data_IF_935496651855
#
_entry.id   IF_935496651855
#
_cell.length_a   1.000
_cell.length_b   1.000
_cell.length_c   1.000
_cell.angle_alpha   90.00
_cell.angle_beta   90.00
_cell.angle_gamma   90.00
#
_symmetry.space_group_name_H-M   'P 1'
#
loop_
_entity.id
_entity.type
_entity.pdbx_description
1 polymer ?
#
# COMPACT_ATOMS: atom_id res chain seq x y z
N UNK A 1 10.62 6.22 -2.87
CA UNK A 1 9.15 5.61 -2.55
C UNK A 1 7.74 6.39 -3.11
N UNK A 2 8.28 7.73 -2.92
CA UNK A 2 6.65 8.31 -3.65
C UNK A 2 6.36 7.87 -5.08
N UNK A 3 7.16 7.67 -6.01
CA UNK A 3 6.41 7.41 -7.19
C UNK A 3 5.97 5.67 -7.51
N UNK A 4 6.52 4.93 -6.47
CA UNK A 4 5.85 3.67 -6.62
C UNK A 4 4.29 4.12 -5.67
N UNK A 5 4.41 4.88 -4.74
CA UNK A 5 3.02 5.12 -4.16
C UNK A 5 2.17 5.36 -5.08
N UNK A 6 2.51 6.45 -6.04
CA UNK A 6 1.84 7.33 -7.18
C UNK A 6 1.21 5.93 -7.97
N UNK A 7 2.32 5.22 -8.68
CA UNK A 7 1.77 3.86 -9.23
C UNK A 7 0.50 3.34 -8.83
N UNK A 8 0.96 2.73 -7.43
CA UNK A 8 -0.25 1.68 -6.96
C UNK A 8 -1.23 2.86 -7.18
N UNK A 9 -1.32 3.61 -6.60
CA UNK A 9 -2.13 4.62 -6.43
C UNK A 9 -3.53 4.09 -8.09
N UNK A 10 -2.73 5.08 -9.06
CA UNK A 10 -3.05 5.07 -10.09
C UNK A 10 -3.42 3.69 -11.09
N UNK A 11 -2.99 2.38 -10.46
CA UNK A 11 -3.32 0.94 -10.68
C UNK A 11 -4.18 0.52 -9.23
N UNK A 12 -5.04 1.30 -8.99
CA UNK A 12 -6.12 0.34 -7.78
C UNK A 12 -5.39 -0.17 -6.88
N UNK A 13 -4.17 -0.46 -6.64
CA UNK A 13 -3.94 -1.29 -5.85
C UNK A 13 -3.49 -1.12 -4.61
N UNK A 14 -3.91 -1.97 -3.46
CA UNK A 14 -3.36 -1.53 -2.14
C UNK A 14 -2.76 -2.90 -1.36
N UNK A 15 -1.46 -2.70 -1.08
CA UNK A 15 -1.26 -3.51 -0.38
C UNK A 15 -1.20 -3.77 0.95
N UNK A 16 -1.74 -4.71 1.63
CA UNK A 16 -1.65 -4.93 3.28
C UNK A 16 -0.37 -4.69 3.92
N UNK A 17 0.35 -6.33 3.12
CA UNK A 17 1.45 -6.69 3.74
C UNK A 17 2.60 -6.25 3.21
N UNK A 18 3.21 -5.41 3.72
CA UNK A 18 4.83 -5.25 3.21
C UNK A 18 5.69 -5.40 4.10
N UNK A 19 6.34 -6.39 3.47
CA UNK A 19 8.24 -6.72 4.11
C UNK A 19 8.90 -5.94 4.02
N UNK A 20 10.25 -5.98 4.47
CA UNK A 20 11.39 -5.55 4.71
C UNK A 20 11.97 -6.37 3.73
N UNK A 21 13.21 -5.35 2.74
CA UNK A 21 13.63 -5.88 1.81
C UNK A 21 15.56 -6.80 3.14
N UNK A 22 15.35 -7.97 2.99
CA UNK A 22 16.34 -8.56 4.07
C UNK A 22 17.08 -9.35 2.73
N UNK A 23 18.27 -8.85 2.21
CA UNK A 23 19.05 -9.55 1.32
C UNK A 23 19.30 -10.71 1.75
N UNK A 24 18.89 -11.92 0.59
CA UNK A 24 19.71 -13.33 1.34
C UNK A 24 21.37 -13.13 0.93
N UNK A 25 21.64 -14.10 1.56
CA UNK A 25 23.25 -14.09 1.85
C UNK A 25 24.12 -14.78 0.47
N UNK A 26 24.90 -14.16 -0.01
CA UNK A 26 25.36 -14.87 -1.05
C UNK A 26 24.24 -14.72 -2.75
N UNK A 27 23.42 -13.83 -2.17
CA UNK A 27 22.35 -13.75 -3.63
C UNK A 27 23.01 -12.18 -4.39
N UNK A 28 22.12 -11.88 -5.41
CA UNK A 28 22.60 -10.56 -6.33
C UNK A 28 21.96 -9.55 -5.25
N UNK A 29 20.78 -10.01 -4.28
CA UNK A 29 20.27 -8.72 -3.32
C UNK A 29 21.53 -8.57 -2.03
N UNK A 30 22.26 -9.25 -1.75
CA UNK A 30 23.36 -8.89 -0.78
C UNK A 30 24.38 -8.03 -1.41
N UNK A 31 24.90 -8.42 -2.94
CA UNK A 31 25.44 -7.30 -4.15
C UNK A 31 25.15 -5.76 -3.88
N UNK A 32 24.00 -5.80 -4.41
CA UNK A 32 22.86 -4.74 -4.30
C UNK A 32 22.71 -3.59 -3.25
N UNK A 33 22.45 -5.00 -1.97
CA UNK A 33 22.62 -4.25 -0.77
C UNK A 33 24.05 -3.39 -0.31
N UNK A 34 24.73 -3.90 -0.46
CA UNK A 34 26.13 -3.60 0.02
C UNK A 34 26.84 -2.41 -1.19
N UNK A 35 26.99 -2.99 -1.95
CA UNK A 35 27.54 -1.80 -3.23
C UNK A 35 26.66 -0.73 -3.31
N UNK A 36 24.86 -0.87 -3.39
CA UNK A 36 24.32 0.07 -3.88
C UNK A 36 24.37 0.56 -5.16
N UNK A 37 24.87 -0.59 -5.84
CA UNK A 37 24.93 -0.59 -7.14
C UNK A 37 24.17 -1.35 -7.75
N UNK A 38 23.47 -1.08 -9.28
CA UNK A 38 23.12 -2.45 -9.97
C UNK A 38 23.70 -3.18 -10.08
N UNK A 39 23.69 -4.74 -9.60
CA UNK A 39 24.10 -5.72 -9.82
C UNK A 39 24.12 -6.59 -11.22
N UNK A 40 22.83 -6.27 -12.19
CA UNK A 40 22.96 -7.06 -13.08
C UNK A 40 23.28 -6.67 -14.15
N UNK A 41 24.01 -5.03 -14.31
CA UNK A 41 24.96 -4.84 -15.43
C UNK A 41 26.49 -4.83 -14.96
N UNK A 42 27.04 -4.28 -15.59
CA UNK A 42 28.59 -4.38 -15.55
C UNK A 42 28.71 -3.12 -14.82
N UNK A 43 29.70 -3.45 -13.50
CA UNK A 43 30.06 -2.26 -12.85
C UNK A 43 31.42 -1.37 -13.14
N UNK A 44 30.92 -0.33 -13.18
CA UNK A 44 32.32 1.24 -13.98
C UNK A 44 32.12 1.97 -12.78
N UNK A 45 32.78 3.00 -12.85
CA UNK A 45 32.38 4.58 -12.29
C UNK A 45 31.42 5.13 -12.76
N UNK A 46 30.72 4.92 -13.31
CA UNK A 46 29.68 5.69 -14.31
C UNK A 46 28.66 4.74 -13.81
N UNK A 47 28.43 3.53 -13.11
CA UNK A 47 26.88 2.87 -12.44
C UNK A 47 26.03 3.51 -11.89
N UNK A 48 24.94 2.67 -12.48
CA UNK A 48 23.77 3.41 -11.59
C UNK A 48 23.51 3.40 -10.01
N UNK A 49 23.42 4.11 -9.28
CA UNK A 49 23.24 4.21 -8.02
C UNK A 49 21.57 3.69 -7.65
N UNK A 50 21.58 2.27 -6.52
CA UNK A 50 20.31 1.53 -5.77
C UNK A 50 19.96 1.87 -4.75
N UNK A 51 19.94 3.17 -4.29
CA UNK A 51 19.85 3.60 -2.95
C UNK A 51 19.08 2.34 -1.95
N UNK A 52 19.93 1.74 -0.61
CA UNK A 52 18.26 1.00 -0.23
C UNK A 52 18.39 1.47 0.97
N UNK A 53 17.45 1.50 1.94
CA UNK A 53 17.11 2.14 2.83
C UNK A 53 17.97 1.30 4.61
N UNK A 54 18.93 2.13 5.08
CA UNK A 54 19.89 1.53 5.90
C UNK A 54 19.14 1.83 7.59
N UNK A 55 18.44 3.12 7.72
CA UNK A 55 17.49 3.29 9.06
C UNK A 55 16.21 3.18 9.02
N UNK A 56 16.10 2.62 10.53
CA UNK A 56 14.28 2.10 10.57
C UNK A 56 13.79 3.23 10.36
N UNK A 57 13.59 4.48 10.18
CA UNK A 57 13.39 5.48 9.92
C UNK A 57 12.72 5.57 8.89
N UNK A 58 13.52 5.54 7.87
CA UNK A 58 13.77 5.44 6.45
C UNK A 58 12.75 4.44 6.14
N UNK A 59 12.84 3.20 6.55
CA UNK A 59 12.27 1.68 6.14
C UNK A 59 10.91 2.35 6.92
N UNK A 60 10.30 2.71 7.99
CA UNK A 60 9.09 3.12 8.73
C UNK A 60 8.39 3.99 7.73
N UNK A 61 8.93 5.16 6.85
CA UNK A 61 8.28 6.06 5.94
C UNK A 61 8.07 5.30 4.63
N UNK A 62 8.87 4.43 3.86
CA UNK A 62 8.97 4.02 2.92
C UNK A 62 7.48 2.82 2.79
N UNK A 63 7.49 1.92 3.82
CA UNK A 63 6.24 1.14 4.34
C UNK A 63 5.05 1.71 4.25
N UNK A 64 5.01 3.33 4.70
CA UNK A 64 3.91 4.30 4.89
C UNK A 64 3.88 4.68 3.55
N UNK A 65 4.61 5.24 2.40
CA UNK A 65 4.30 5.12 1.23
C UNK A 65 3.66 4.43 0.53
N UNK A 66 3.79 3.12 0.66
CA UNK A 66 3.50 1.92 0.23
C UNK A 66 1.89 1.32 0.69
N UNK A 67 1.61 1.90 1.89
CA UNK A 67 0.40 1.71 3.00
C UNK A 67 -0.28 3.06 2.51
N UNK A 68 0.05 3.80 1.59
CA UNK A 68 -0.74 5.10 1.72
C UNK A 68 -2.69 5.34 1.95
N UNK A 69 -2.82 4.15 2.02
CA UNK A 69 -4.41 3.91 2.49
C UNK A 69 -4.67 3.90 4.08
N UNK A 70 -3.47 3.34 4.96
CA UNK A 70 -3.89 3.06 6.14
C UNK A 70 -3.99 5.02 6.50
N UNK A 71 -4.93 5.02 7.62
CA UNK A 71 -4.69 6.56 8.19
C UNK A 71 -3.66 6.41 9.20
N UNK A 72 -3.31 5.36 9.97
CA UNK A 72 -2.30 5.53 10.85
C UNK A 72 -0.75 5.79 10.08
N UNK A 73 -0.28 5.81 8.76
CA UNK A 73 0.18 6.82 8.48
C UNK A 73 0.30 8.05 7.63
N UNK A 74 -0.67 8.62 7.60
CA UNK A 74 -0.68 9.98 7.36
C UNK A 74 -0.23 10.49 8.20
N UNK A 75 0.46 11.20 8.84
CA UNK A 75 0.71 12.37 9.82
C UNK A 75 2.43 11.92 9.06
N UNK A 76 3.09 11.08 9.42
CA UNK A 76 4.19 10.56 8.69
C UNK A 76 4.62 10.83 7.42
N UNK A 77 3.54 10.66 6.26
CA UNK A 77 2.98 10.60 5.20
C UNK A 77 3.19 12.33 5.04
N UNK A 78 2.24 13.22 6.00
CA UNK A 78 1.79 14.49 5.35
C UNK A 78 3.49 15.69 5.85
N UNK A 79 4.07 15.37 6.55
CA UNK A 79 5.44 15.69 7.51
C UNK A 79 6.49 15.56 6.12
N UNK A 80 6.75 14.47 5.65
CA UNK A 80 7.31 13.81 4.65
C UNK A 80 7.02 14.93 3.55
N UNK A 81 5.83 14.81 2.61
CA UNK A 81 5.42 15.30 1.79
C UNK A 81 5.96 17.21 1.70
N UNK A 82 5.39 17.49 2.50
CA UNK A 82 5.79 19.31 3.24
C UNK A 82 7.24 19.31 2.71
N UNK A 83 8.04 18.65 3.63
CA UNK A 83 9.56 18.34 3.47
C UNK A 83 10.11 17.80 2.02
N UNK A 84 9.70 17.48 1.30
CA UNK A 84 9.96 17.18 -0.23
C UNK A 84 9.07 18.11 -1.05
N UNK A 85 8.40 19.54 -0.42
CA UNK A 85 7.81 19.95 -1.63
C UNK A 85 6.57 19.62 -2.18
N UNK A 86 6.17 18.66 -1.64
CA UNK A 86 5.24 17.81 -2.80
C UNK A 86 3.60 18.32 -2.17
N UNK A 87 3.18 18.92 -0.98
CA UNK A 87 1.96 19.41 -0.83
C UNK A 87 0.96 19.29 -1.62
N UNK A 88 1.48 19.68 -3.00
CA UNK A 88 0.28 19.24 -4.00
C UNK A 88 -0.30 17.74 -4.01
N UNK A 89 -0.02 16.91 -3.59
CA UNK A 89 -0.46 15.35 -3.34
C UNK A 89 -0.93 15.67 -2.29
N UNK A 90 -1.71 16.32 -1.39
CA UNK A 90 -2.07 16.21 -0.02
C UNK A 90 -3.81 16.69 -0.47
N UNK A 91 -4.17 16.03 -0.73
CA UNK A 91 -6.26 16.67 -0.90
C UNK A 91 -7.06 15.54 -0.88
N UNK A 92 -8.61 15.91 -1.52
CA UNK A 92 -9.59 14.77 -1.38
C UNK A 92 -10.00 13.80 -2.77
N UNK A 93 -9.30 14.67 -3.77
CA UNK A 93 -9.13 14.15 -4.92
C UNK A 93 -8.50 13.15 -5.83
N UNK A 94 -8.66 12.49 -6.57
CA UNK A 94 -8.51 11.03 -6.80
C UNK A 94 -6.71 11.68 -7.50
N UNK A 95 -6.61 12.18 -7.92
CA UNK A 95 -4.59 12.58 -7.80
C UNK A 95 -4.02 12.65 -6.52
N UNK A 96 -4.71 13.21 -5.57
CA UNK A 96 -3.69 13.61 -4.33
C UNK A 96 -3.37 11.94 -3.62
N UNK A 97 -2.25 11.86 -3.12
CA UNK A 97 -1.81 10.10 -2.30
C UNK A 97 -2.04 10.79 -1.34
N UNK A 98 -2.81 10.99 0.05
CA UNK A 98 -3.35 11.25 0.93
C UNK A 98 -4.57 12.60 1.17
N UNK A 99 -5.64 12.54 1.88
CA UNK A 99 -6.77 13.45 2.46
C UNK A 99 -5.91 14.65 2.96
N UNK A 100 -7.14 15.53 2.89
CA UNK A 100 -6.90 17.04 4.23
C UNK A 100 -6.61 16.25 5.74
N UNK A 101 -7.88 16.11 5.79
CA UNK A 101 -8.38 15.38 6.89
C UNK A 101 -7.95 14.14 7.49
N UNK A 102 -7.57 13.79 8.49
CA UNK A 102 -8.32 12.50 9.12
C UNK A 102 -9.58 12.37 8.99
N UNK A 103 -9.87 11.30 7.76
CA UNK A 103 -11.32 10.80 7.64
C UNK A 103 -11.55 10.71 8.97
N UNK A 104 -12.55 11.33 9.96
CA UNK A 104 -13.45 10.42 11.15
C UNK A 104 -14.13 10.05 10.38
N UNK A 105 -13.95 8.46 11.15
CA UNK A 105 -14.41 7.32 10.64
C UNK A 105 -16.30 7.21 10.92
N UNK A 106 -16.78 8.07 9.97
CA UNK A 106 -17.59 7.89 9.50
C UNK A 106 -18.09 7.16 8.42
N UNK A 107 -18.80 6.16 8.65
CA UNK A 107 -18.90 5.26 7.15
C UNK A 107 -19.86 6.05 6.29
N UNK A 108 -19.13 6.21 5.26
CA UNK A 108 -19.84 6.49 4.05
C UNK A 108 -21.43 5.18 3.86
N UNK A 109 -22.50 6.18 4.20
CA UNK A 109 -23.84 5.33 4.38
C UNK A 109 -23.85 4.33 2.92
N UNK A 110 -23.41 3.07 2.90
CA UNK A 110 -23.44 2.31 2.13
C UNK A 110 -24.99 2.02 1.15
N UNK A 111 -25.17 2.95 0.43
CA UNK A 111 -26.10 3.02 0.00
C UNK A 111 -27.01 1.09 0.14
N UNK A 112 -28.24 1.37 0.68
CA UNK A 112 -28.73 -0.02 1.14
C UNK A 112 -28.74 -0.72 0.00
N UNK A 113 -28.43 -1.27 -0.66
CA UNK A 113 -28.64 -2.72 -1.46
C UNK A 113 -29.54 -3.14 -1.35
N UNK A 114 -30.72 -3.03 -2.29
CA UNK A 114 -32.21 -3.45 -1.91
C UNK A 114 -31.87 -4.96 -1.96
N UNK A 115 -32.25 -5.25 -0.83
CA UNK A 115 -32.60 -7.14 -0.59
C UNK A 115 -34.07 -7.56 -1.43
N UNK A 116 -33.26 -8.21 -2.72
CA UNK A 116 -33.76 -9.14 -3.39
C UNK A 116 -33.49 -10.47 -2.66
N UNK A 117 -35.46 -10.70 -1.82
CA UNK A 117 -35.26 -11.78 -1.44
C UNK A 117 -35.92 -12.82 -2.42
N UNK A 118 -34.41 -13.86 -3.05
CA UNK A 118 -34.73 -14.81 -4.38
C UNK A 118 -33.80 -15.57 -3.69
N UNK A 119 -34.13 -16.31 -2.73
CA UNK A 119 -33.81 -18.18 -2.68
C UNK A 119 -34.99 -18.34 -2.01
N UNK A 120 -36.07 -18.56 -2.49
CA UNK A 120 -37.76 -19.80 -1.98
C UNK A 120 -37.38 -20.33 -3.38
N UNK A 121 -36.55 -21.58 -3.02
CA UNK A 121 -36.83 -23.43 -3.29
C UNK A 121 -35.47 -23.74 -2.74
N UNK A 122 -36.20 -24.51 -1.13
CA UNK A 122 -35.07 -25.37 -0.69
C UNK A 122 -36.89 -26.07 -0.05
N UNK A 123 -36.74 -27.32 -0.86
CA UNK A 123 -37.74 -28.54 -0.96
C UNK A 123 -37.98 -28.63 0.55
N UNK A 124 -39.33 -28.73 1.01
CA UNK A 124 -39.97 -29.04 2.28
C UNK A 124 -40.21 -30.34 2.20
N UNK A 125 -39.22 -31.25 3.08
CA UNK A 125 -39.57 -32.44 3.19
C UNK A 125 -40.84 -33.26 4.35
N UNK A 126 -41.74 -33.38 3.68
CA UNK A 126 -42.98 -33.74 5.14
C UNK A 126 -42.41 -34.68 5.94
N UNK A 127 -42.67 -34.35 7.44
CA UNK A 127 -41.85 -35.32 8.10
C UNK A 127 -43.61 -35.94 8.23
N UNK A 128 -43.29 -37.64 7.90
CA UNK A 128 -44.27 -38.93 8.55
C UNK A 128 -44.05 -38.73 10.01
N UNK A 129 -45.02 -38.90 10.84
CA UNK A 129 -45.08 -39.34 12.14
C UNK A 129 -45.47 -40.57 12.00
N UNK A 130 -44.91 -41.88 12.30
CA UNK A 130 -45.40 -43.11 12.96
C UNK A 130 -46.02 -42.81 13.93
N UNK A 131 -47.36 -43.74 13.88
CA UNK A 131 -47.86 -43.80 15.33
C UNK A 131 -47.15 -45.57 15.69
#
# INVERSE_FOLDING_TARGET
MLNLALWLKRNHFKPDQVQAFIPTPLAIASAMYHSELNPLKKITRKSEAVKTPRSGQQRKLHKAFLRYHDPKNWDILRQALKQMGRSDLIGNGEEHLIPYSRASNTPKPQRSRKKYNDFHHRISVKNTKNN
#
